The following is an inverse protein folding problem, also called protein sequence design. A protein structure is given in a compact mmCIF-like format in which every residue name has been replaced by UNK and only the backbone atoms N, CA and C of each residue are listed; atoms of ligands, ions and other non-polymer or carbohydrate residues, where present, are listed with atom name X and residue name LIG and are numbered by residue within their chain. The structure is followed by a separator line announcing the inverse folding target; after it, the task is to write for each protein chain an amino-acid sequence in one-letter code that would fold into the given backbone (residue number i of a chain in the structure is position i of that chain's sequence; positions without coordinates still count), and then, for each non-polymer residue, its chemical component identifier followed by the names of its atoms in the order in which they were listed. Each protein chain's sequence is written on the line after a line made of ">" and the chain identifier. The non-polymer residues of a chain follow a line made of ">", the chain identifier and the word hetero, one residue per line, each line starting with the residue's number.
data_IF_287230867849
#
_entry.id   IF_287230867849
#
_cell.length_a   1.000
_cell.length_b   1.000
_cell.length_c   1.000
_cell.angle_alpha   90.00
_cell.angle_beta   90.00
_cell.angle_gamma   90.00
#
_symmetry.space_group_name_H-M   'P 1'
#
loop_
_entity.id
_entity.type
_entity.pdbx_description
1 polymer ?
#
# COMPACT_ATOMS: atom_id res chain seq x y z
N UNK A 1 -13.32 9.82 -4.18
CA UNK A 1 -13.33 9.59 -3.04
C UNK A 1 -11.75 10.06 -3.04
N UNK A 2 -11.37 10.50 -1.40
CA UNK A 2 -9.34 10.47 -1.16
C UNK A 2 -9.58 9.60 -0.32
N UNK A 3 -8.41 9.32 -0.72
CA UNK A 3 -7.45 8.26 -0.01
C UNK A 3 -5.76 8.44 0.57
N UNK A 4 -5.66 8.25 1.66
CA UNK A 4 -4.35 8.27 1.80
C UNK A 4 -3.14 7.41 1.19
N UNK A 5 -2.60 7.54 0.28
CA UNK A 5 -1.82 6.77 -0.77
C UNK A 5 0.07 7.09 -0.42
N UNK A 6 0.33 5.85 -0.21
CA UNK A 6 1.61 6.10 -0.11
C UNK A 6 2.37 5.67 -1.19
N UNK A 7 3.48 6.86 -2.05
CA UNK A 7 4.49 6.38 -3.22
C UNK A 7 6.03 6.88 -2.42
N UNK A 8 6.78 5.96 -3.07
CA UNK A 8 8.02 5.57 -2.58
C UNK A 8 8.73 5.32 -4.45
N UNK A 9 9.86 5.80 -4.21
CA UNK A 9 10.80 5.37 -5.13
C UNK A 9 11.25 4.26 -5.49
N UNK A 10 11.48 3.09 -6.71
CA UNK A 10 12.31 1.91 -7.43
C UNK A 10 13.41 2.26 -7.12
N UNK A 11 14.28 2.74 -6.20
CA UNK A 11 15.63 2.67 -6.48
C UNK A 11 16.85 1.32 -5.69
N UNK A 12 16.77 -0.19 -5.91
CA UNK A 12 16.98 -1.18 -5.21
C UNK A 12 18.45 -0.73 -4.66
N UNK A 13 18.87 -1.09 -3.85
CA UNK A 13 20.18 -1.31 -3.51
C UNK A 13 21.36 -2.20 -4.38
N UNK A 14 22.29 -1.53 -4.23
CA UNK A 14 23.49 -2.49 -5.23
C UNK A 14 23.02 -4.24 -4.79
N UNK A 15 22.89 -4.76 -3.83
CA UNK A 15 23.38 -6.03 -3.43
C UNK A 15 21.56 -6.73 -3.74
N UNK A 16 20.61 -6.14 -4.06
CA UNK A 16 19.25 -6.58 -4.54
C UNK A 16 19.48 -7.66 -5.56
N UNK A 17 18.60 -8.62 -5.42
CA UNK A 17 18.21 -9.57 -6.66
C UNK A 17 17.05 -9.66 -7.38
N UNK A 18 16.26 -9.17 -7.66
CA UNK A 18 14.91 -9.55 -8.32
C UNK A 18 14.38 -10.78 -7.96
N UNK A 19 13.45 -11.28 -6.91
CA UNK A 19 13.11 -12.30 -6.47
C UNK A 19 11.93 -13.12 -7.35
N UNK A 20 11.66 -14.28 -7.33
CA UNK A 20 10.79 -15.18 -8.37
C UNK A 20 9.18 -14.56 -8.49
N UNK A 21 8.98 -13.94 -7.40
CA UNK A 21 7.64 -13.15 -7.18
C UNK A 21 7.55 -11.80 -7.26
N UNK A 22 8.77 -10.87 -7.24
CA UNK A 22 9.25 -9.40 -7.46
C UNK A 22 8.92 -8.89 -8.80
N UNK A 23 8.23 -7.81 -8.96
CA UNK A 23 7.49 -7.18 -10.57
C UNK A 23 8.61 -6.15 -10.62
N UNK A 24 9.66 -6.20 -11.08
CA UNK A 24 10.32 -4.84 -11.56
C UNK A 24 9.46 -3.36 -11.33
N UNK A 25 9.69 -2.59 -10.50
CA UNK A 25 9.12 -1.32 -10.51
C UNK A 25 8.21 -1.50 -9.90
N UNK A 26 7.48 -2.41 -9.30
CA UNK A 26 5.57 -2.30 -9.27
C UNK A 26 5.56 -3.03 -7.29
N UNK A 27 6.60 -4.17 -7.55
CA UNK A 27 6.08 -5.27 -6.09
C UNK A 27 7.55 -5.49 -5.85
N UNK A 28 8.04 -5.93 -4.69
CA UNK A 28 8.86 -6.55 -4.32
C UNK A 28 8.66 -7.22 -2.44
N UNK A 29 8.67 -8.14 -2.37
CA UNK A 29 8.94 -9.03 -0.91
C UNK A 29 9.87 -8.37 0.11
N UNK A 30 11.05 -7.89 -0.23
CA UNK A 30 12.18 -7.16 -0.08
C UNK A 30 12.36 -5.40 0.67
N UNK A 31 11.21 -5.02 0.83
CA UNK A 31 11.12 -3.52 0.96
C UNK A 31 11.35 -2.37 1.00
N UNK A 32 12.37 -2.65 2.49
CA UNK A 32 13.61 -2.11 2.68
C UNK A 32 14.74 -2.33 1.29
N UNK A 33 14.64 -2.46 1.38
CA UNK A 33 15.87 -3.16 -0.07
C UNK A 33 15.83 -2.22 -1.23
N UNK A 34 14.30 -1.91 -1.47
CA UNK A 34 14.04 -1.32 -2.64
C UNK A 34 13.53 -0.19 -2.31
N UNK A 35 12.63 0.17 -2.05
CA UNK A 35 11.87 1.78 -1.97
C UNK A 35 12.77 2.18 -1.54
N UNK A 36 12.73 3.70 -1.70
CA UNK A 36 13.14 4.89 -1.65
C UNK A 36 12.45 6.27 -1.28
N UNK A 37 12.48 7.17 -0.45
CA UNK A 37 12.31 8.80 -0.10
C UNK A 37 10.31 8.41 -0.21
N UNK A 38 10.13 7.48 0.94
CA UNK A 38 8.55 7.13 1.04
C UNK A 38 7.87 8.97 1.46
N UNK A 39 6.62 8.99 0.93
CA UNK A 39 5.76 10.42 1.11
C UNK A 39 4.07 9.86 0.68
N UNK A 40 3.08 10.31 2.16
CA UNK A 40 1.76 10.41 1.29
C UNK A 40 1.32 11.11 1.03
N UNK A 41 0.53 10.87 0.17
CA UNK A 41 -0.66 12.07 -0.31
C UNK A 41 -1.67 12.01 -0.28
N UNK A 42 -3.18 12.86 0.01
CA UNK A 42 -4.36 12.29 -0.34
C UNK A 42 -4.45 12.30 -1.69
N UNK A 43 -4.86 11.18 -2.28
CA UNK A 43 -5.19 11.08 -3.83
C UNK A 43 -6.83 10.65 -4.27
N UNK A 44 -7.35 11.62 -5.17
CA UNK A 44 -8.78 10.92 -5.48
C UNK A 44 -8.77 9.94 -6.38
N UNK A 45 -9.32 9.13 -6.02
CA UNK A 45 -10.08 7.87 -6.83
C UNK A 45 -11.63 7.83 -7.22
N UNK A 46 -11.93 7.12 -7.86
CA UNK A 46 -13.27 6.38 -8.46
C UNK A 46 -13.72 5.86 -7.28
N UNK A 47 -15.14 6.08 -6.76
CA UNK A 47 -15.46 4.62 -6.11
C UNK A 47 -15.40 3.78 -6.40
N UNK A 48 -14.96 2.62 -6.12
CA UNK A 48 -15.25 1.05 -6.47
C UNK A 48 -16.81 0.40 -6.44
N UNK A 49 -16.91 -0.15 -7.94
CA UNK A 49 -17.74 -1.01 -7.88
C UNK A 49 -17.65 -2.33 -7.65
N UNK A 50 -18.53 -2.70 -6.31
CA UNK A 50 -18.47 -4.07 -5.79
C UNK A 50 -18.02 -5.10 -6.88
N UNK A 51 -17.59 -6.10 -7.38
CA UNK A 51 -17.96 -7.56 -8.42
C UNK A 51 -18.84 -8.48 -7.61
N UNK A 52 -19.30 -9.85 -8.13
CA UNK A 52 -20.41 -10.65 -7.47
C UNK A 52 -19.71 -10.84 -6.24
N UNK A 53 -18.82 -11.14 -5.95
CA UNK A 53 -18.63 -11.67 -4.94
C UNK A 53 -17.88 -10.80 -3.02
N UNK A 54 -17.75 -9.21 -3.86
CA UNK A 54 -16.91 -8.30 -3.24
C UNK A 54 -18.46 -7.78 -2.75
N UNK A 55 -17.72 -6.88 -2.11
CA UNK A 55 -18.54 -5.43 -0.88
C UNK A 55 -17.71 -4.56 -0.91
N UNK A 56 -18.51 -3.20 -0.99
CA UNK A 56 -18.25 -2.12 -0.87
C UNK A 56 -18.68 -1.43 -0.07
N UNK A 57 -17.25 -1.09 1.48
CA UNK A 57 -17.61 -0.61 2.43
C UNK A 57 -17.02 1.05 2.75
N UNK A 58 -18.11 1.33 3.68
CA UNK A 58 -17.72 3.06 4.12
C UNK A 58 -17.28 3.09 5.08
N UNK A 59 -15.82 2.91 5.38
CA UNK A 59 -14.86 2.77 6.25
C UNK A 59 -15.00 3.95 7.10
N UNK A 60 -15.80 3.93 8.17
CA UNK A 60 -15.71 4.83 9.55
C UNK A 60 -14.73 5.14 10.23
N UNK A 61 -13.79 3.95 10.76
CA UNK A 61 -12.19 4.27 11.44
C UNK A 61 -11.52 3.27 10.89
N UNK A 62 -10.17 3.57 10.68
CA UNK A 62 -8.64 2.99 10.85
C UNK A 62 -8.04 3.06 11.41
N UNK A 63 -7.50 1.95 12.07
CA UNK A 63 -5.90 2.31 12.94
C UNK A 63 -5.08 2.88 12.47
N UNK A 64 -4.10 3.18 12.54
CA UNK A 64 -2.32 2.96 12.39
C UNK A 64 -1.77 2.06 13.00
N UNK A 65 -1.29 1.39 12.09
CA UNK A 65 -0.60 -0.16 12.31
C UNK A 65 1.13 0.46 12.45
N UNK A 66 1.96 -0.29 13.27
CA UNK A 66 3.12 0.06 13.07
C UNK A 66 4.51 -0.04 11.78
N UNK A 67 3.46 -0.95 11.39
CA UNK A 67 3.68 -1.57 9.75
C UNK A 67 3.38 -0.05 8.71
N UNK A 68 2.34 0.84 9.05
CA UNK A 68 2.15 1.99 7.97
C UNK A 68 3.15 2.93 8.53
N UNK A 69 3.78 3.07 9.54
CA UNK A 69 4.68 3.73 10.34
C UNK A 69 5.54 3.77 9.80
N UNK A 70 6.34 1.87 9.41
CA UNK A 70 7.37 1.59 9.07
C UNK A 70 7.79 1.97 7.82
N UNK A 71 6.50 1.51 6.25
CA UNK A 71 6.63 2.06 5.49
C UNK A 71 6.52 3.31 5.08
N UNK A 72 6.35 4.58 5.95
CA UNK A 72 6.64 5.80 5.84
C UNK A 72 8.02 6.31 6.33
N UNK A 73 8.85 5.86 7.03
CA UNK A 73 9.68 5.94 7.98
C UNK A 73 10.54 5.72 6.93
N UNK A 74 11.96 6.34 6.81
CA UNK A 74 13.11 6.21 6.59
C UNK A 74 14.31 6.44 6.90
N UNK A 75 15.54 5.30 6.39
CA UNK A 75 16.89 5.71 7.01
C UNK A 75 17.51 7.09 6.72
N UNK A 76 18.71 7.18 6.69
CA UNK A 76 18.92 8.41 6.45
C UNK A 76 19.96 8.14 4.62
N UNK A 77 19.71 7.08 4.03
CA UNK A 77 20.01 7.42 2.88
C UNK A 77 18.73 6.93 2.34
N UNK A 78 17.44 7.21 2.99
CA UNK A 78 16.12 7.64 2.28
C UNK A 78 14.96 6.27 2.37
N UNK A 79 15.75 4.85 2.64
CA UNK A 79 15.16 3.69 2.58
C UNK A 79 13.59 3.34 3.56
N UNK A 80 13.10 2.69 2.83
CA UNK A 80 11.96 2.54 3.95
C UNK A 80 12.41 1.40 4.67
N UNK A 81 11.79 1.60 6.17
CA UNK A 81 11.47 0.44 7.29
C UNK A 81 11.35 -0.62 7.04
N UNK A 82 10.05 -0.89 6.67
CA UNK A 82 9.25 -1.77 6.34
C UNK A 82 10.10 -2.69 5.37
N UNK A 83 10.39 -4.77 5.72
CA UNK A 83 11.00 -4.85 5.43
C UNK A 83 10.47 -5.97 4.52
N UNK A 84 9.25 -6.11 4.65
CA UNK A 84 8.44 -7.36 3.82
C UNK A 84 7.85 -6.53 2.69
N UNK A 85 6.77 -7.39 2.01
CA UNK A 85 5.66 -7.43 0.84
C UNK A 85 5.55 -6.04 0.91
N UNK A 86 5.72 -5.39 0.01
CA UNK A 86 5.33 -3.83 -0.76
C UNK A 86 5.06 -3.38 -2.16
N UNK A 87 4.21 -2.67 -2.70
CA UNK A 87 4.11 -2.21 -4.12
C UNK A 87 3.54 -0.78 -3.61
N UNK A 88 4.44 0.43 -4.29
CA UNK A 88 3.71 1.51 -4.45
C UNK A 88 3.63 2.07 -5.81
N UNK A 89 2.92 2.83 -6.01
CA UNK A 89 1.88 3.59 -4.81
C UNK A 89 1.08 2.61 -4.09
N UNK A 90 0.86 2.79 -3.38
CA UNK A 90 -0.14 1.88 -2.47
C UNK A 90 -1.47 3.05 -1.61
N UNK A 91 -2.76 2.46 -1.37
CA UNK A 91 -3.36 3.06 -0.21
C UNK A 91 -3.25 2.45 0.85
N UNK A 92 -3.03 2.93 2.31
CA UNK A 92 -2.53 2.71 3.28
C UNK A 92 -3.76 2.17 3.83
N UNK A 93 -3.74 1.64 5.47
CA UNK A 93 -4.61 1.42 6.32
C UNK A 93 -5.52 -0.24 6.20
N UNK A 94 -5.04 -0.86 7.07
CA UNK A 94 -5.73 -2.49 7.55
C UNK A 94 -6.04 -3.36 8.26
N UNK A 95 -6.07 -1.93 9.28
CA UNK A 95 -6.84 -2.03 10.59
C UNK A 95 -8.09 -1.58 11.29
N UNK A 96 -9.29 -1.59 9.72
CA UNK A 96 -10.46 -0.96 9.43
C UNK A 96 -11.62 -1.71 9.64
N UNK A 97 -12.69 -0.73 10.43
CA UNK A 97 -14.37 -0.92 10.45
C UNK A 97 -15.06 0.03 9.62
N UNK A 98 -16.25 -0.22 9.39
CA UNK A 98 -17.06 0.58 8.44
C UNK A 98 -18.49 -0.19 8.10
N UNK A 99 -18.96 0.20 7.43
CA UNK A 99 -20.57 -0.13 7.26
C UNK A 99 -20.61 -0.73 5.69
N UNK A 100 -20.87 -1.61 5.02
CA UNK A 100 -21.83 -1.92 4.04
C UNK A 100 -22.63 -1.26 3.28
N UNK A 101 -22.08 -0.58 2.26
CA UNK A 101 -23.02 -0.08 1.01
C UNK A 101 -23.73 -0.55 0.36
N UNK A 102 -22.99 -1.52 -0.33
CA UNK A 102 -23.64 -2.44 -1.35
C UNK A 102 -22.67 -3.38 -1.25
N UNK A 103 -23.26 -4.47 -1.46
CA UNK A 103 -22.89 -5.78 -2.06
C UNK A 103 -23.06 -6.70 -3.88
N UNK A 104 -21.85 -7.52 -4.06
CA UNK A 104 -22.52 -7.85 -5.28
C UNK A 104 -23.49 -8.42 -5.25
N UNK A 105 -23.89 -8.70 -7.00
CA UNK A 105 -25.44 -9.51 -6.92
C UNK A 105 -24.69 -11.03 -7.59
N UNK A 106 -25.04 -12.00 -7.39
CA UNK A 106 -24.63 -13.26 -7.75
C UNK A 106 -25.60 -13.36 -9.14
N UNK A 107 -24.60 -13.59 -9.95
CA UNK A 107 -24.58 -14.24 -11.95
C UNK A 107 -25.65 -14.95 -11.62
#
# INVERSE_FOLDING_TARGET
>A
MKTATLFAEWNPKPEFKLGAKDIEGKLTYLGSKVWRHPHIKLVEKDTPVPGPTEVLIEVKACGICGSDVHMLQSDDNGYIFYPGLTAFPSTLGHEFSGVVLKAGKPG
#
